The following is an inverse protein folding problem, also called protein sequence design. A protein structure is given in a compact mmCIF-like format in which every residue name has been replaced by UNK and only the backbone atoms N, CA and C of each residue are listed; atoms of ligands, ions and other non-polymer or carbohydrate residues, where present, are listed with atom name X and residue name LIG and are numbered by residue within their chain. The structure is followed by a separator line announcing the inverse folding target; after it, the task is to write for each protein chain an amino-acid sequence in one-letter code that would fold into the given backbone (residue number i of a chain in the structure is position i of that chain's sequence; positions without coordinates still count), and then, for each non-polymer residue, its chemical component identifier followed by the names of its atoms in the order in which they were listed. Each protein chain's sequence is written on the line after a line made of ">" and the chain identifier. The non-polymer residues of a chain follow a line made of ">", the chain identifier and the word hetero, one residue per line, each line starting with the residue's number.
data_IF_924230915603
#
_entry.id   IF_924230915603
#
_cell.length_a   1.000
_cell.length_b   1.000
_cell.length_c   1.000
_cell.angle_alpha   90.00
_cell.angle_beta   90.00
_cell.angle_gamma   90.00
#
_symmetry.space_group_name_H-M   'P 1'
#
loop_
_entity.id
_entity.type
_entity.pdbx_description
1 polymer ?
#
# COMPACT_ATOMS: atom_id res chain seq x y z
N UNK A 1 5.41 -4.85 14.86
CA UNK A 1 5.20 -5.79 16.15
C UNK A 1 5.98 -4.82 17.41
N UNK A 2 5.29 -4.58 18.33
CA UNK A 2 6.45 -4.12 19.40
C UNK A 2 7.38 -5.13 20.28
N UNK A 3 8.60 -4.64 20.14
CA UNK A 3 9.32 -5.70 20.72
C UNK A 3 9.66 -5.97 21.96
N UNK A 4 9.28 -4.78 22.86
CA UNK A 4 9.59 -4.85 24.35
C UNK A 4 8.20 -3.92 24.81
N UNK A 5 8.14 -3.52 26.20
CA UNK A 5 7.45 -2.88 26.93
C UNK A 5 7.53 -1.14 26.43
N UNK A 6 6.65 -0.03 26.33
CA UNK A 6 7.43 1.10 26.07
C UNK A 6 6.20 1.92 26.11
N UNK A 7 6.27 3.08 25.93
CA UNK A 7 5.65 3.81 25.36
C UNK A 7 5.06 4.67 23.72
N UNK A 8 4.38 5.20 22.86
CA UNK A 8 4.21 5.80 21.72
C UNK A 8 4.61 6.76 21.75
N UNK A 9 5.69 7.02 21.21
CA UNK A 9 5.60 9.54 21.32
C UNK A 9 5.39 9.60 20.10
N UNK A 10 5.58 8.73 19.00
CA UNK A 10 4.94 9.71 17.77
C UNK A 10 4.15 8.61 16.79
N UNK A 11 3.34 9.21 16.15
CA UNK A 11 3.20 8.52 15.08
C UNK A 11 2.40 9.05 13.94
N UNK A 12 2.77 8.80 12.54
CA UNK A 12 2.27 8.96 11.85
C UNK A 12 2.22 7.92 10.70
N UNK A 13 1.74 8.96 9.02
CA UNK A 13 1.36 7.56 7.95
C UNK A 13 2.52 6.88 7.64
N UNK A 14 3.81 7.69 7.70
CA UNK A 14 4.81 7.15 7.62
C UNK A 14 6.07 5.98 8.24
N UNK A 15 5.34 6.44 9.46
CA UNK A 15 6.27 6.19 10.90
C UNK A 15 6.20 5.83 12.23
N UNK A 16 6.65 5.41 13.28
CA UNK A 16 5.96 4.88 14.58
C UNK A 16 7.34 5.19 15.60
N UNK A 17 7.34 5.82 16.40
CA UNK A 17 8.56 6.10 17.60
C UNK A 17 7.98 5.58 18.56
N UNK A 18 8.74 4.82 19.59
CA UNK A 18 8.31 3.73 20.31
C UNK A 18 9.74 4.22 21.89
N UNK A 19 9.53 4.83 22.61
CA UNK A 19 10.32 5.17 23.60
C UNK A 19 10.27 3.50 24.84
N UNK A 20 11.19 2.59 24.67
CA UNK A 20 11.11 1.54 25.65
C UNK A 20 11.61 1.47 26.82
N UNK A 21 10.89 0.97 27.64
CA UNK A 21 11.43 0.81 29.15
C UNK A 21 12.42 0.23 28.86
N UNK A 22 13.32 0.79 30.30
CA UNK A 22 14.83 0.06 30.28
C UNK A 22 15.20 -0.09 31.73
N UNK A 23 15.19 -0.44 32.17
CA UNK A 23 15.78 -0.73 33.47
C UNK A 23 17.55 0.00 33.62
N UNK A 24 17.86 0.33 34.83
CA UNK A 24 18.61 1.29 35.04
C UNK A 24 20.33 0.61 34.61
N UNK A 25 20.22 -0.46 34.83
CA UNK A 25 21.47 -1.93 34.33
C UNK A 25 21.56 -1.36 33.05
N UNK A 26 20.45 -1.59 32.30
CA UNK A 26 20.43 -1.68 30.45
C UNK A 26 20.54 -0.11 29.96
N UNK A 27 20.21 1.15 30.51
CA UNK A 27 20.20 2.05 30.36
C UNK A 27 22.16 2.58 29.75
N UNK A 28 22.70 1.63 31.61
CA UNK A 28 24.23 1.57 31.61
C UNK A 28 25.22 1.30 30.29
N UNK A 29 24.56 -0.11 30.01
CA UNK A 29 25.28 -1.22 29.23
C UNK A 29 24.92 -0.72 27.81
N UNK A 30 23.90 -0.08 27.24
CA UNK A 30 23.19 -0.50 25.67
C UNK A 30 23.56 0.78 25.32
N UNK A 31 24.00 0.51 23.94
CA UNK A 31 24.85 1.27 22.75
C UNK A 31 23.04 2.12 21.92
N UNK A 32 22.07 1.26 21.96
CA UNK A 32 21.13 1.56 21.07
C UNK A 32 19.78 3.22 21.53
N UNK A 33 19.68 3.96 21.02
CA UNK A 33 18.33 4.63 20.86
C UNK A 33 17.15 4.18 22.13
N UNK A 34 17.02 5.21 23.15
CA UNK A 34 16.28 4.83 24.11
C UNK A 34 14.50 4.89 23.37
N UNK A 35 14.98 5.72 22.57
CA UNK A 35 13.48 6.01 21.08
C UNK A 35 13.59 4.65 19.61
N UNK A 36 13.20 3.67 19.68
CA UNK A 36 12.93 3.21 18.13
C UNK A 36 12.14 3.81 17.64
N UNK A 37 12.42 4.04 16.25
CA UNK A 37 11.91 4.50 15.05
C UNK A 37 11.28 3.25 14.07
N UNK A 38 10.37 2.95 13.82
CA UNK A 38 9.44 1.98 12.68
C UNK A 38 9.14 2.59 12.18
N UNK A 39 9.69 2.53 10.35
CA UNK A 39 9.22 3.05 9.31
C UNK A 39 8.07 2.15 8.76
N UNK A 40 7.17 1.97 7.89
CA UNK A 40 5.68 1.80 7.45
C UNK A 40 6.37 2.28 6.36
N UNK A 41 5.99 1.00 5.24
CA UNK A 41 6.39 0.87 4.08
C UNK A 41 5.01 1.24 3.46
N UNK A 42 5.17 2.37 2.55
CA UNK A 42 3.82 2.72 1.86
C UNK A 42 3.59 2.09 0.10
N UNK A 43 2.54 2.05 0.04
CA UNK A 43 2.60 1.56 -1.35
C UNK A 43 3.48 0.42 -2.06
N UNK A 44 3.60 -0.49 -1.23
CA UNK A 44 4.31 -1.75 -1.51
C UNK A 44 4.03 -2.55 -2.56
N UNK A 45 5.14 -2.88 -3.80
CA UNK A 45 4.61 -3.94 -4.88
C UNK A 45 4.56 -5.31 -4.13
N UNK A 46 3.65 -5.87 -4.49
CA UNK A 46 3.48 -7.28 -4.46
C UNK A 46 4.16 -8.46 -5.43
N UNK A 47 4.35 -9.67 -5.29
CA UNK A 47 4.87 -10.52 -6.49
C UNK A 47 3.47 -10.40 -7.60
N UNK A 48 2.09 -10.31 -7.23
CA UNK A 48 1.17 -9.81 -7.96
C UNK A 48 0.82 -8.48 -8.85
N UNK A 49 1.75 -7.72 -8.28
CA UNK A 49 1.45 -6.52 -8.79
C UNK A 49 0.16 -5.79 -7.65
N UNK A 50 -0.09 -6.28 -7.06
CA UNK A 50 -0.98 -5.44 -5.86
C UNK A 50 -0.53 -4.64 -5.41
N UNK A 51 -0.60 -3.66 -4.86
CA UNK A 51 -0.01 -2.82 -3.27
C UNK A 51 -0.14 -3.09 -2.11
N UNK A 52 0.72 -3.00 -0.98
CA UNK A 52 0.02 -3.13 0.03
C UNK A 52 0.67 -1.99 1.10
N UNK A 53 -0.19 -1.24 1.11
CA UNK A 53 -0.88 0.06 2.17
C UNK A 53 -0.56 -0.54 3.98
N UNK A 54 0.45 -0.24 4.39
CA UNK A 54 0.28 -0.44 5.93
C UNK A 54 -0.01 1.17 6.68
N UNK A 55 -0.78 0.90 7.78
CA UNK A 55 -1.39 1.86 8.48
C UNK A 55 -1.44 1.76 9.77
N UNK A 56 -0.59 2.59 10.73
CA UNK A 56 -1.20 2.52 11.97
C UNK A 56 -2.13 2.34 12.73
N UNK A 57 -2.24 1.27 13.61
CA UNK A 57 -3.28 1.26 14.50
C UNK A 57 -3.01 1.63 16.12
N UNK A 58 -2.28 1.84 16.37
CA UNK A 58 -1.70 2.32 17.92
C UNK A 58 -1.98 4.33 17.60
N UNK A 59 -1.93 4.29 19.27
CA UNK A 59 -1.90 5.96 18.83
C UNK A 59 -0.60 6.19 19.84
N UNK A 60 -0.51 7.98 19.83
CA UNK A 60 0.45 8.92 20.57
C UNK A 60 0.10 8.41 22.04
N UNK A 61 1.28 8.33 23.34
CA UNK A 61 0.87 8.06 24.18
C UNK A 61 0.11 6.41 24.46
N UNK A 62 -0.15 5.92 23.97
CA UNK A 62 -0.62 4.68 24.27
C UNK A 62 0.82 3.51 24.66
N UNK A 63 0.52 3.04 25.95
CA UNK A 63 1.37 2.17 25.96
C UNK A 63 1.21 0.43 25.56
N UNK A 64 2.38 0.13 25.19
CA UNK A 64 2.37 -1.23 24.45
C UNK A 64 3.56 -1.99 25.64
N UNK A 65 2.82 -3.56 25.37
CA UNK A 65 3.90 -4.57 24.82
C UNK A 65 4.51 -5.84 24.09
N UNK A 66 5.52 -5.82 24.84
CA UNK A 66 6.22 -6.92 23.41
C UNK A 66 5.08 -7.79 22.94
N UNK A 67 5.23 -7.84 21.63
CA UNK A 67 4.09 -8.71 20.95
C UNK A 67 3.25 -7.86 20.21
N UNK A 68 2.88 -6.96 20.94
CA UNK A 68 1.14 -5.69 20.04
C UNK A 68 1.99 -5.20 19.02
N UNK A 69 0.91 -5.05 18.14
CA UNK A 69 0.42 -5.00 16.63
C UNK A 69 0.78 -3.96 16.47
N UNK A 70 1.56 -2.93 15.69
CA UNK A 70 1.52 -1.23 15.64
C UNK A 70 1.21 -1.00 14.28
N UNK A 71 1.10 -2.24 13.18
CA UNK A 71 0.68 -1.55 11.60
C UNK A 71 -0.05 -2.62 11.39
N UNK A 72 -1.65 -2.58 10.62
CA UNK A 72 -2.38 -3.31 10.39
C UNK A 72 -2.57 -2.68 8.44
N UNK A 73 -2.55 -4.26 7.44
CA UNK A 73 -2.97 -3.80 6.16
C UNK A 73 -4.28 -3.88 5.61
N UNK A 74 -4.58 -4.04 4.33
CA UNK A 74 -5.84 -4.21 3.99
C UNK A 74 -6.47 -5.44 4.10
N UNK A 75 -5.27 -6.44 4.38
CA UNK A 75 -5.69 -8.08 4.46
C UNK A 75 -5.57 -8.42 6.38
N UNK A 76 -5.39 -7.60 6.83
CA UNK A 76 -5.33 -7.89 8.26
C UNK A 76 -6.36 -7.05 9.08
N UNK A 77 -6.61 -7.80 9.85
CA UNK A 77 -7.81 -6.91 11.03
C UNK A 77 -7.48 -7.67 12.52
N UNK A 78 -7.30 -6.74 13.44
CA UNK A 78 -6.07 -7.36 14.82
C UNK A 78 -5.44 -8.68 14.86
N UNK A 79 -4.54 -7.80 14.19
CA UNK A 79 -3.44 -9.33 13.39
C UNK A 79 -3.87 -10.28 13.34
N UNK A 80 -5.02 -10.78 12.84
CA UNK A 80 -5.61 -11.60 11.77
C UNK A 80 -5.61 -11.94 10.49
N UNK A 81 -5.38 -12.59 9.66
CA UNK A 81 -5.50 -12.54 8.58
C UNK A 81 -7.51 -12.23 7.72
N UNK A 82 -7.37 -11.42 7.05
CA UNK A 82 -8.64 -11.06 6.94
C UNK A 82 -8.94 -10.48 5.40
N UNK A 83 -8.92 -11.98 4.06
CA UNK A 83 -8.78 -11.73 2.75
C UNK A 83 -9.47 -10.90 2.64
N UNK A 84 -10.89 -11.08 2.94
CA UNK A 84 -12.78 -10.68 2.44
C UNK A 84 -13.49 -10.06 3.39
N UNK A 85 -14.58 -9.66 3.32
CA UNK A 85 -15.72 -9.49 3.83
C UNK A 85 -17.06 -10.11 3.86
N UNK A 86 -17.68 -10.26 4.51
CA UNK A 86 -18.80 -10.88 4.97
C UNK A 86 -19.74 -9.73 3.92
N UNK A 87 -20.59 -9.90 3.42
CA UNK A 87 -21.66 -9.45 2.59
C UNK A 87 -23.13 -9.97 2.46
N UNK A 88 -24.39 -9.02 2.83
CA UNK A 88 -25.28 -9.79 2.46
C UNK A 88 -25.43 -9.81 0.65
N UNK A 89 -26.09 -11.29 0.61
CA UNK A 89 -26.43 -11.39 -0.62
C UNK A 89 -28.15 -12.15 -0.98
N UNK A 90 -28.98 -11.34 -1.74
CA UNK A 90 -30.10 -11.52 -2.35
C UNK A 90 -30.09 -12.34 -3.57
N UNK A 91 -30.85 -13.51 -3.60
CA UNK A 91 -30.10 -14.13 -4.98
C UNK A 91 -31.85 -14.30 -5.71
N UNK A 92 -32.16 -13.63 -6.48
CA UNK A 92 -32.86 -13.18 -7.10
C UNK A 92 -32.86 -12.37 -8.67
N UNK A 93 -33.66 -12.61 -9.18
CA UNK A 93 -33.66 -11.48 -10.35
C UNK A 93 -33.91 -10.03 -9.75
N UNK A 94 -33.14 -9.05 -10.53
CA UNK A 94 -33.60 -7.91 -10.33
C UNK A 94 -33.72 -6.92 -11.66
N UNK A 95 -34.92 -6.80 -11.69
CA UNK A 95 -35.13 -5.77 -13.28
C UNK A 95 -34.18 -5.87 -14.54
N UNK A 96 -33.49 -6.92 -14.75
CA UNK A 96 -32.52 -7.95 -15.54
C UNK A 96 -31.50 -6.92 -15.46
N UNK A 97 -30.93 -6.45 -14.68
CA UNK A 97 -29.13 -6.23 -14.43
C UNK A 97 -28.96 -7.15 -14.10
N UNK A 98 -28.99 -7.87 -13.53
CA UNK A 98 -28.43 -8.79 -12.86
C UNK A 98 -28.47 -10.49 -14.00
N UNK A 99 -28.79 -9.80 -14.94
CA UNK A 99 -29.26 -11.41 -16.00
C UNK A 99 -27.78 -11.76 -16.41
N UNK A 100 -27.82 -13.29 -16.63
CA UNK A 100 -26.23 -14.41 -16.93
C UNK A 100 -25.43 -14.16 -15.88
N UNK A 101 -23.81 -13.60 -15.67
CA UNK A 101 -22.93 -13.17 -14.53
C UNK A 101 -22.90 -11.83 -14.38
N UNK A 102 -23.70 -11.24 -14.11
CA UNK A 102 -23.99 -10.04 -13.88
C UNK A 102 -24.46 -9.66 -12.54
N UNK A 103 -23.95 -8.60 -11.44
CA UNK A 103 -24.30 -8.84 -10.49
C UNK A 103 -24.43 -7.58 -9.99
N UNK A 104 -25.58 -7.10 -9.09
CA UNK A 104 -25.91 -5.88 -9.11
C UNK A 104 -25.52 -5.49 -7.49
N UNK A 105 -24.58 -4.48 -7.43
CA UNK A 105 -23.97 -4.19 -6.12
C UNK A 105 -24.79 -2.58 -5.66
N UNK A 106 -24.74 -2.58 -3.84
CA UNK A 106 -25.02 -1.55 -3.04
C UNK A 106 -23.63 -0.48 -3.48
N UNK A 107 -24.43 0.69 -3.85
CA UNK A 107 -23.05 2.00 -4.24
C UNK A 107 -22.12 2.05 -2.75
N UNK A 108 -22.55 1.93 -1.97
CA UNK A 108 -21.81 1.64 -0.42
C UNK A 108 -20.46 1.13 -0.52
N UNK A 109 -21.28 -0.19 -1.47
CA UNK A 109 -19.85 -0.83 -1.41
C UNK A 109 -18.75 -0.47 -2.20
N UNK A 110 -19.06 0.53 -2.92
CA UNK A 110 -18.20 1.40 -3.56
C UNK A 110 -17.49 2.16 -3.23
N UNK A 111 -17.99 3.16 -2.50
CA UNK A 111 -17.67 4.30 -1.72
C UNK A 111 -17.11 3.78 -0.23
N UNK A 112 -17.30 2.61 0.21
CA UNK A 112 -16.51 2.38 1.24
C UNK A 112 -15.34 1.37 0.99
N UNK A 113 -14.87 1.37 -0.41
CA UNK A 113 -13.51 0.65 -0.87
C UNK A 113 -13.76 -0.79 -0.37
N UNK A 114 -14.51 -1.29 -0.29
CA UNK A 114 -14.75 -2.85 0.43
C UNK A 114 -13.74 -3.90 -0.44
N UNK A 115 -13.93 -3.82 -1.55
CA UNK A 115 -13.03 -4.98 -2.59
C UNK A 115 -12.18 -4.41 -3.70
N UNK A 116 -11.86 -2.98 -3.17
CA UNK A 116 -10.73 -2.04 -3.97
C UNK A 116 -9.31 -2.71 -3.61
N UNK A 117 -8.71 -2.99 -5.19
CA UNK A 117 -7.40 -2.87 -4.49
C UNK A 117 -6.79 -2.33 -5.78
N UNK A 118 -5.19 -2.15 -5.75
CA UNK A 118 -4.39 -0.66 -6.31
C UNK A 118 -3.38 -1.91 -7.04
N UNK A 119 -3.28 -1.45 -8.32
CA UNK A 119 -2.07 -2.90 -9.58
C UNK A 119 -1.51 -1.91 -9.27
N UNK A 120 0.09 -1.52 -9.85
CA UNK A 120 1.06 -1.40 -9.91
C UNK A 120 1.82 -1.97 -10.64
N UNK A 121 1.86 -1.77 -11.97
CA UNK A 121 2.43 -2.41 -13.41
C UNK A 121 3.83 -1.25 -13.85
N UNK A 122 4.92 -1.70 -13.82
CA UNK A 122 6.04 -1.24 -14.21
C UNK A 122 6.65 -1.58 -15.46
N UNK A 123 6.80 -0.56 -16.21
CA UNK A 123 7.33 -1.01 -17.41
C UNK A 123 8.70 -0.54 -17.53
N UNK A 124 9.70 -1.37 -18.08
CA UNK A 124 11.48 -0.80 -18.08
C UNK A 124 11.10 -0.80 -19.33
N UNK A 125 12.17 0.46 -19.98
CA UNK A 125 12.44 0.76 -21.27
C UNK A 125 14.04 1.10 -21.55
N UNK A 126 14.71 0.61 -21.96
CA UNK A 126 16.35 0.97 -22.05
C UNK A 126 16.41 1.67 -23.50
N UNK A 127 17.04 3.18 -23.35
CA UNK A 127 17.63 3.78 -24.17
C UNK A 127 18.84 3.06 -24.80
N UNK A 128 18.84 2.79 -26.02
CA UNK A 128 20.35 1.81 -26.35
C UNK A 128 20.91 2.70 -27.17
N UNK A 129 22.22 2.31 -27.74
CA UNK A 129 23.16 3.37 -28.60
C UNK A 129 23.32 2.51 -29.68
N UNK A 130 22.44 2.98 -31.08
CA UNK A 130 22.71 2.47 -32.04
C UNK A 130 23.45 2.90 -33.34
N UNK A 131 24.04 2.20 -34.16
CA UNK A 131 25.02 2.46 -35.31
C UNK A 131 24.62 4.07 -36.35
N UNK A 132 23.41 4.41 -35.61
CA UNK A 132 22.67 5.68 -36.57
C UNK A 132 22.69 6.55 -35.58
N UNK A 133 22.88 6.51 -34.15
CA UNK A 133 22.83 7.47 -32.48
C UNK A 133 22.41 6.81 -31.70
N UNK A 134 21.94 7.37 -30.40
CA UNK A 134 21.07 7.15 -29.71
C UNK A 134 19.98 6.97 -30.07
N UNK A 135 18.98 6.20 -29.28
CA UNK A 135 17.23 6.05 -29.27
C UNK A 135 17.02 7.44 -28.77
N UNK A 136 15.85 7.76 -29.07
CA UNK A 136 15.18 8.78 -28.13
C UNK A 136 13.75 8.50 -28.10
N UNK A 137 13.16 8.93 -26.41
CA UNK A 137 11.96 8.80 -26.08
C UNK A 137 11.53 10.62 -26.63
N UNK A 138 10.75 10.31 -27.41
CA UNK A 138 9.59 11.22 -27.91
C UNK A 138 8.73 11.21 -28.52
N UNK A 139 7.74 12.16 -28.68
CA UNK A 139 6.17 11.62 -29.27
C UNK A 139 6.05 12.33 -30.82
N UNK A 140 7.74 12.67 -31.49
CA UNK A 140 7.53 13.30 -33.14
C UNK A 140 8.32 11.79 -33.35
N UNK A 141 7.36 11.40 -34.02
CA UNK A 141 7.87 9.21 -34.42
C UNK A 141 7.27 9.69 -36.09
N UNK A 142 8.31 9.49 -37.28
CA UNK A 142 7.84 9.46 -38.56
C UNK A 142 7.22 8.74 -38.40
N UNK A 143 6.25 8.44 -39.27
CA UNK A 143 5.30 7.69 -40.26
C UNK A 143 4.21 7.10 -39.09
N UNK A 144 4.32 7.78 -38.14
CA UNK A 144 3.34 7.55 -36.95
C UNK A 144 2.08 8.50 -36.56
N UNK A 145 1.10 8.46 -37.18
CA UNK A 145 -0.34 9.21 -36.65
C UNK A 145 -0.10 10.14 -35.52
N UNK A 146 -1.04 11.08 -35.43
CA UNK A 146 -1.11 11.88 -34.20
C UNK A 146 -2.07 11.21 -33.44
N UNK A 147 -3.01 9.96 -34.09
CA UNK A 147 -3.86 9.44 -33.45
C UNK A 147 -3.34 8.27 -32.44
N UNK A 148 -2.42 7.89 -32.84
CA UNK A 148 -1.55 6.53 -31.88
C UNK A 148 -0.74 7.54 -31.31
N UNK A 149 -0.37 8.59 -31.00
CA UNK A 149 0.65 9.51 -30.06
C UNK A 149 -0.19 10.25 -29.48
N UNK A 150 -1.74 9.85 -29.02
CA UNK A 150 -2.33 11.48 -28.72
C UNK A 150 -2.10 10.89 -27.08
N UNK A 151 -2.15 10.00 -26.50
CA UNK A 151 -2.16 9.67 -25.30
C UNK A 151 -0.38 9.79 -24.87
N UNK A 152 0.13 9.99 -25.44
CA UNK A 152 2.03 10.48 -25.24
C UNK A 152 1.88 11.61 -24.76
N UNK A 153 3.09 11.99 -23.61
CA UNK A 153 3.41 13.21 -23.29
C UNK A 153 4.42 13.99 -24.07
N UNK A 154 5.03 15.01 -23.81
CA UNK A 154 6.10 16.15 -24.27
C UNK A 154 7.13 14.50 -24.61
N UNK A 155 7.16 14.17 -23.69
CA UNK A 155 8.22 13.41 -23.47
C UNK A 155 8.66 11.55 -23.92
N UNK A 156 7.33 11.71 -25.06
CA UNK A 156 6.97 10.54 -25.72
C UNK A 156 6.38 9.08 -25.10
N UNK A 157 5.96 9.46 -23.48
CA UNK A 157 5.80 8.58 -21.99
C UNK A 157 4.16 8.55 -22.03
#
# INVERSE_FOLDING_TARGET
>A
MAEREGEVVFVDATCIKIKYDRSEDEEFVSFEDAVKTYNIPKWRKTNQSTTVDLRPICHRGQRVKAGDILTEGYSTQNGELALGRNVKVAYMPWKGYNYEDAIVLNERMVREDFFTSVHVDEYILEVRETKRGMEELTSDIPNVSEEATKDLDERGI
#
